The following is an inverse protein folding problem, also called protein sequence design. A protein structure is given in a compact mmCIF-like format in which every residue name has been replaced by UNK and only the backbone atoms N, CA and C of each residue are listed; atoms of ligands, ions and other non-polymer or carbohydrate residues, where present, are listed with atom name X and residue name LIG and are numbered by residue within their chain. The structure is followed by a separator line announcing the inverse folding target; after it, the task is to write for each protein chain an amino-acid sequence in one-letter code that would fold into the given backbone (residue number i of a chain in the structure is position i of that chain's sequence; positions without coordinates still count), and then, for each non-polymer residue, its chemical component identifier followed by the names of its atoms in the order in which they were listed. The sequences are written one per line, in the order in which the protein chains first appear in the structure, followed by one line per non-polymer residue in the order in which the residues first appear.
data_IF_128565335187
#
_entry.id   IF_128565335187
#
_cell.length_a   1.000
_cell.length_b   1.000
_cell.length_c   1.000
_cell.angle_alpha   90.00
_cell.angle_beta   90.00
_cell.angle_gamma   90.00
#
_symmetry.space_group_name_H-M   'P 1'
#
loop_
_entity.id
_entity.type
_entity.pdbx_description
1 polymer ?
#
# COMPACT_ATOMS: atom_id res chain seq x y z
N UNK A 1 26.60 -3.17 -5.84
CA UNK A 1 26.71 -2.70 -4.68
C UNK A 1 27.42 -1.18 -5.10
N UNK A 2 26.29 -0.24 -5.73
CA UNK A 2 26.97 0.66 -6.07
C UNK A 2 26.72 1.92 -4.85
N UNK A 3 27.64 2.78 -3.95
CA UNK A 3 27.52 3.71 -2.88
C UNK A 3 26.55 4.69 -3.59
N UNK A 4 25.71 5.32 -2.45
CA UNK A 4 24.76 6.17 -3.30
C UNK A 4 25.00 7.27 -2.51
N UNK A 5 24.94 8.68 -3.20
CA UNK A 5 25.33 10.28 -3.06
C UNK A 5 24.47 10.38 -1.88
N UNK A 6 25.01 10.96 -0.56
CA UNK A 6 23.78 11.19 0.25
C UNK A 6 23.04 12.55 -0.29
N UNK A 7 23.65 13.11 -1.33
CA UNK A 7 23.30 14.74 -1.53
C UNK A 7 22.17 14.89 -2.05
N UNK A 8 20.71 13.89 -2.56
CA UNK A 8 20.09 14.44 -2.64
C UNK A 8 18.68 14.53 -1.82
N UNK A 9 19.47 14.16 -0.48
CA UNK A 9 18.64 14.48 0.74
C UNK A 9 19.14 15.99 1.69
N UNK A 10 19.75 16.38 0.63
CA UNK A 10 20.61 18.22 1.33
C UNK A 10 20.09 18.84 1.88
N UNK A 11 18.69 18.92 0.90
CA UNK A 11 17.19 19.92 1.26
C UNK A 11 16.30 19.61 2.23
N UNK A 12 16.54 20.64 3.36
CA UNK A 12 15.80 20.09 4.92
C UNK A 12 13.97 20.41 4.57
N UNK A 13 13.32 19.35 4.51
CA UNK A 13 11.87 18.83 3.30
C UNK A 13 11.96 18.34 2.62
N UNK A 14 13.51 17.66 1.88
CA UNK A 14 12.70 16.85 0.82
C UNK A 14 12.47 15.63 0.85
N UNK A 15 11.55 15.20 0.33
CA UNK A 15 10.89 13.66 0.63
C UNK A 15 11.55 12.87 -0.78
N UNK A 16 12.54 12.26 -0.60
CA UNK A 16 12.85 10.86 -1.62
C UNK A 16 11.97 9.37 -1.69
N UNK A 17 11.50 9.53 -2.76
CA UNK A 17 10.88 7.90 -2.91
C UNK A 17 11.47 7.15 -3.70
N UNK A 18 11.52 5.87 -2.82
CA UNK A 18 11.69 4.35 -3.69
C UNK A 18 11.09 3.45 -3.62
N UNK A 19 11.02 2.89 -5.39
CA UNK A 19 9.79 2.29 -5.26
C UNK A 19 10.01 1.01 -6.84
N UNK A 20 9.65 0.57 -7.36
CA UNK A 20 9.61 -0.65 -8.16
C UNK A 20 8.50 -0.83 -9.01
N UNK A 21 8.62 -0.12 -10.03
CA UNK A 21 7.13 0.07 -11.14
C UNK A 21 7.18 -1.28 -11.66
N UNK A 22 6.07 -2.31 -11.90
CA UNK A 22 6.33 -3.37 -12.67
C UNK A 22 6.71 -3.97 -13.38
N UNK A 23 7.16 -2.71 -14.41
CA UNK A 23 7.90 -2.64 -15.57
C UNK A 23 9.32 -2.69 -15.61
N UNK A 24 9.63 -2.68 -14.49
CA UNK A 24 11.00 -2.06 -14.16
C UNK A 24 11.63 -2.43 -12.89
N UNK A 25 13.32 -1.66 -12.65
CA UNK A 25 14.06 -2.15 -11.75
C UNK A 25 13.40 -1.12 -10.66
N UNK A 26 13.93 -1.61 -9.32
CA UNK A 26 13.79 -0.20 -8.44
C UNK A 26 14.58 0.82 -8.68
N UNK A 27 13.63 2.19 -8.45
CA UNK A 27 13.48 3.82 -9.24
C UNK A 27 13.20 4.48 -7.37
N UNK A 28 14.42 5.65 -8.02
CA UNK A 28 14.64 6.47 -6.39
C UNK A 28 14.67 7.88 -7.34
N UNK A 29 13.62 8.78 -6.71
CA UNK A 29 13.64 10.22 -7.04
C UNK A 29 12.93 11.01 -6.25
N UNK A 30 13.28 12.09 -6.34
CA UNK A 30 12.75 13.27 -5.26
C UNK A 30 11.42 12.96 -5.65
N UNK A 31 9.69 13.39 -4.75
CA UNK A 31 9.20 12.78 -4.59
C UNK A 31 8.06 14.38 -5.87
N UNK A 32 8.59 15.19 -5.77
CA UNK A 32 8.15 16.42 -6.83
C UNK A 32 8.49 16.33 -7.77
N UNK A 33 9.00 15.36 -8.36
CA UNK A 33 9.81 14.62 -9.61
C UNK A 33 9.32 13.53 -10.13
N UNK A 34 8.50 12.45 -9.66
CA UNK A 34 7.73 10.92 -9.37
C UNK A 34 6.59 11.07 -8.61
N UNK A 35 5.88 12.46 -8.39
CA UNK A 35 4.31 12.24 -8.07
C UNK A 35 3.53 11.55 -8.73
N UNK A 36 3.81 11.98 -10.40
CA UNK A 36 2.53 11.14 -11.27
C UNK A 36 3.04 9.99 -12.06
N UNK A 37 3.90 9.48 -11.25
CA UNK A 37 3.90 7.73 -11.60
C UNK A 37 3.18 6.69 -11.10
N UNK A 38 2.44 5.66 -12.05
CA UNK A 38 1.49 5.11 -11.61
C UNK A 38 1.75 4.01 -10.34
N UNK A 39 1.77 4.50 -8.96
CA UNK A 39 2.44 3.96 -8.00
C UNK A 39 0.91 2.72 -7.79
N UNK A 40 -0.02 3.22 -7.98
CA UNK A 40 -0.99 1.87 -8.32
C UNK A 40 -0.49 0.72 -8.66
N UNK A 41 0.26 1.23 -9.57
CA UNK A 41 0.92 -0.28 -10.21
C UNK A 41 2.17 -0.95 -10.11
N UNK A 42 2.66 -0.12 -8.56
CA UNK A 42 4.36 -0.78 -8.13
C UNK A 42 4.03 -1.96 -7.22
N UNK A 43 4.76 -2.88 -7.41
CA UNK A 43 5.24 -3.75 -6.49
C UNK A 43 5.50 -3.30 -5.33
N UNK A 44 5.35 -4.93 -4.17
CA UNK A 44 5.47 -4.20 -2.92
C UNK A 44 6.80 -4.30 -2.70
N UNK A 45 7.28 -3.08 -2.19
CA UNK A 45 8.86 -2.43 -1.42
C UNK A 45 9.70 -3.28 -0.53
N UNK A 46 8.30 -3.84 0.64
CA UNK A 46 9.04 -5.24 1.48
C UNK A 46 7.71 -6.38 1.16
N UNK A 47 8.59 -7.49 1.76
CA UNK A 47 8.39 -8.88 1.45
C UNK A 47 7.67 -8.93 2.82
N UNK A 48 6.63 -9.18 2.29
CA UNK A 48 5.24 -9.77 3.63
C UNK A 48 6.18 -10.73 4.43
N UNK A 49 6.11 -10.43 5.58
CA UNK A 49 7.08 -11.39 6.70
C UNK A 49 5.95 -12.25 7.32
N UNK A 50 5.93 -13.57 6.93
CA UNK A 50 6.00 -14.63 7.45
C UNK A 50 6.27 -15.21 8.49
N UNK A 51 5.89 -15.55 9.75
CA UNK A 51 6.80 -16.34 11.13
C UNK A 51 5.66 -17.02 11.62
N UNK A 52 6.45 -18.16 12.28
CA UNK A 52 5.76 -19.03 12.83
C UNK A 52 4.59 -18.62 14.47
N UNK A 53 3.86 -18.49 14.74
CA UNK A 53 3.33 -17.80 15.81
C UNK A 53 2.95 -16.34 15.87
N UNK A 54 2.83 -15.99 14.24
CA UNK A 54 1.78 -14.63 13.67
C UNK A 54 0.12 -14.90 14.07
N UNK A 55 0.12 -13.53 14.70
CA UNK A 55 -1.43 -13.56 14.81
C UNK A 55 -2.23 -13.14 13.66
N UNK A 56 -1.41 -12.20 12.78
CA UNK A 56 -1.84 -11.39 11.80
C UNK A 56 -1.95 -12.60 10.66
N UNK A 57 -2.75 -12.25 9.84
CA UNK A 57 -3.12 -13.62 8.58
C UNK A 57 -2.42 -12.32 7.76
N UNK A 58 -1.52 -12.51 6.89
CA UNK A 58 -1.02 -12.28 5.54
C UNK A 58 -1.67 -12.95 3.89
N UNK A 59 -2.68 -12.21 3.78
CA UNK A 59 -3.51 -12.59 2.44
C UNK A 59 -3.42 -11.46 0.94
N UNK A 60 -4.49 -12.22 -0.01
CA UNK A 60 -4.61 -11.48 -0.91
C UNK A 60 -5.91 -11.03 -1.56
N UNK A 61 -6.25 -9.88 -1.37
CA UNK A 61 -7.67 -9.70 -1.65
C UNK A 61 -7.70 -9.12 -3.14
N UNK A 62 -8.23 -10.18 -3.83
CA UNK A 62 -8.76 -9.83 -5.33
C UNK A 62 -9.50 -8.17 -5.70
N UNK A 63 -9.05 -7.24 -5.87
CA UNK A 63 -9.30 -6.35 -5.85
C UNK A 63 -10.70 -5.90 -7.41
N UNK A 64 -11.64 -6.04 -7.20
CA UNK A 64 -13.02 -5.88 -8.42
C UNK A 64 -12.37 -4.87 -8.80
N UNK A 65 -12.49 -3.37 -8.35
CA UNK A 65 -12.07 -2.51 -9.58
C UNK A 65 -10.52 -2.38 -10.18
N UNK A 66 -9.78 -3.38 -9.77
CA UNK A 66 -8.39 -3.07 -10.85
C UNK A 66 -8.23 -4.83 -11.50
N UNK A 67 -9.31 -5.49 -11.19
CA UNK A 67 -8.88 -7.00 -11.82
C UNK A 67 -7.96 -7.96 -11.29
N UNK A 68 -7.16 -7.36 -10.37
CA UNK A 68 -5.55 -8.00 -9.45
C UNK A 68 -5.41 -8.10 -7.86
N UNK A 69 -4.59 -9.04 -7.70
CA UNK A 69 -4.60 -9.26 -6.52
C UNK A 69 -3.72 -7.97 -5.58
N UNK A 70 -3.92 -7.29 -4.48
CA UNK A 70 -3.77 -6.69 -3.37
C UNK A 70 -3.15 -7.22 -2.14
N UNK A 71 -1.94 -7.33 -1.58
CA UNK A 71 -1.85 -8.00 -0.87
C UNK A 71 -2.04 -7.31 1.11
N UNK A 72 -2.10 -7.93 2.01
CA UNK A 72 -2.73 -7.38 3.18
C UNK A 72 -2.13 -8.42 4.02
N UNK A 73 -1.01 -7.50 5.61
CA UNK A 73 -0.74 -8.46 6.51
C UNK A 73 -1.64 -8.59 7.59
N UNK A 74 -3.02 -7.61 7.75
CA UNK A 74 -3.60 -8.14 8.35
C UNK A 74 -5.31 -7.84 8.15
N UNK A 75 -5.68 -8.52 9.19
CA UNK A 75 -7.45 -8.05 9.23
C UNK A 75 -7.97 -6.65 8.91
N UNK A 76 -7.74 -5.99 9.77
CA UNK A 76 -7.58 -4.82 9.20
C UNK A 76 -7.83 -3.51 8.19
N UNK A 77 -6.40 -4.36 7.54
CA UNK A 77 -5.45 -3.86 6.41
C UNK A 77 -6.70 -4.40 5.36
N UNK A 78 -6.96 -5.75 5.53
CA UNK A 78 -7.97 -6.62 4.62
C UNK A 78 -9.64 -6.09 4.37
N UNK A 79 -9.62 -5.44 5.62
CA UNK A 79 -11.41 -4.46 5.68
C UNK A 79 -10.79 -3.09 4.96
N UNK A 80 -10.00 -2.44 5.24
CA UNK A 80 -9.83 -1.43 4.34
C UNK A 80 -10.16 -1.48 2.74
N UNK A 81 -9.02 -2.66 2.48
CA UNK A 81 -8.80 -2.98 1.05
C UNK A 81 -10.29 -3.24 0.51
N UNK A 82 -10.88 -4.46 1.43
CA UNK A 82 -12.94 -4.18 1.12
C UNK A 82 -13.48 -2.79 1.09
N UNK A 83 -13.05 -2.10 1.69
CA UNK A 83 -14.20 -0.46 1.74
C UNK A 83 -13.36 -0.01 0.36
N UNK A 84 -11.59 0.31 0.20
CA UNK A 84 -11.09 0.97 -1.21
C UNK A 84 -11.64 0.05 -2.32
N UNK A 85 -12.22 -1.06 -2.39
CA UNK A 85 -12.69 -1.71 -3.46
C UNK A 85 -13.96 -1.33 -4.04
N UNK A 86 -14.88 -1.27 -2.51
CA UNK A 86 -16.36 -0.35 -2.82
C UNK A 86 -16.49 0.66 -3.09
N UNK A 87 -15.47 1.77 -2.98
CA UNK A 87 -15.38 2.98 -3.18
C UNK A 87 -15.58 3.47 -4.98
N UNK A 88 -16.48 4.28 -4.98
CA UNK A 88 -16.88 4.40 -6.67
C UNK A 88 -15.43 5.50 -6.98
N UNK A 89 -14.76 6.23 -6.50
CA UNK A 89 -13.89 7.02 -6.50
C UNK A 89 -12.69 6.86 -6.89
N UNK A 90 -12.57 5.61 -5.94
CA UNK A 90 -10.93 4.88 -5.70
C UNK A 90 -10.90 3.93 -7.34
N UNK A 91 -9.73 3.85 -7.98
CA UNK A 91 -9.50 3.27 -9.66
C UNK A 91 -8.40 2.13 -9.86
N UNK A 92 -7.31 2.51 -8.18
CA UNK A 92 -6.35 1.33 -8.20
C UNK A 92 -5.64 1.75 -7.09
N UNK A 93 -5.77 0.69 -6.50
CA UNK A 93 -4.46 0.33 -4.80
C UNK A 93 -3.22 -0.56 -5.01
N UNK A 94 -2.17 -0.48 -4.56
CA UNK A 94 -1.03 -0.43 -4.33
C UNK A 94 -0.36 -0.91 -3.14
N UNK A 95 -0.39 -2.15 -2.50
CA UNK A 95 0.00 -2.46 -0.81
C UNK A 95 1.81 -2.39 -1.39
N UNK A 96 1.99 -1.21 0.19
CA UNK A 96 3.15 -1.16 0.45
C UNK A 96 4.22 -0.71 -0.67
N UNK A 97 3.54 0.41 -1.86
CA UNK A 97 4.04 0.75 -3.35
C UNK A 97 5.24 1.06 -3.19
N UNK A 98 5.93 2.28 -2.21
CA UNK A 98 7.45 2.43 -1.91
C UNK A 98 7.85 2.84 -0.74
N UNK A 99 9.22 3.51 -0.74
CA UNK A 99 9.72 4.16 0.67
C UNK A 99 9.36 5.39 0.62
N UNK A 100 8.99 6.04 1.45
CA UNK A 100 9.33 7.64 1.82
C UNK A 100 10.56 7.85 2.64
N UNK A 101 11.78 8.42 1.76
CA UNK A 101 12.78 8.87 2.64
C UNK A 101 13.16 10.17 3.37
N UNK A 102 13.31 10.64 4.41
CA UNK A 102 13.46 11.84 4.85
C UNK A 102 14.88 12.05 5.92
N UNK A 103 15.02 13.32 6.45
CA UNK A 103 15.70 13.74 7.21
C UNK A 103 15.03 14.28 8.33
N UNK A 104 15.07 13.82 9.56
CA UNK A 104 14.18 14.66 10.71
C UNK A 104 15.04 15.45 11.02
N UNK A 105 14.52 16.40 12.40
CA UNK A 105 14.62 17.70 12.63
C UNK A 105 16.11 17.65 13.46
N UNK A 106 16.66 16.43 13.62
CA UNK A 106 18.07 16.21 14.14
C UNK A 106 19.13 15.77 13.18
N UNK A 107 18.35 15.98 12.05
CA UNK A 107 19.37 15.35 10.65
C UNK A 107 19.85 14.30 10.65
N UNK A 108 18.72 13.02 11.65
CA UNK A 108 19.06 11.26 11.09
C UNK A 108 18.07 11.07 9.67
N UNK A 109 18.82 10.58 9.20
CA UNK A 109 18.32 9.63 8.29
C UNK A 109 16.92 8.72 8.78
N UNK A 110 15.74 9.11 7.85
CA UNK A 110 14.21 8.05 8.44
C UNK A 110 13.34 7.93 7.21
N UNK A 111 13.32 6.59 7.25
CA UNK A 111 12.24 5.67 6.18
C UNK A 111 10.72 5.14 6.69
N UNK A 112 9.85 5.28 6.17
CA UNK A 112 8.64 4.60 5.98
C UNK A 112 7.93 4.17 5.18
N UNK A 113 7.00 2.99 4.63
CA UNK A 113 6.62 2.21 3.83
C UNK A 113 4.87 2.34 4.23
N UNK A 114 4.19 3.09 3.49
CA UNK A 114 2.80 3.25 4.26
C UNK A 114 2.04 2.19 3.35
N UNK A 115 0.97 1.64 4.52
CA UNK A 115 0.12 0.38 4.02
C UNK A 115 -0.26 0.42 2.78
N UNK A 116 -0.68 1.31 2.57
CA UNK A 116 -1.94 1.69 0.70
C UNK A 116 -1.26 2.74 -0.05
N UNK A 117 -1.43 2.77 -0.98
CA UNK A 117 -1.81 3.54 -1.95
C UNK A 117 -2.79 3.25 -2.55
N UNK A 118 -3.70 4.86 -2.80
CA UNK A 118 -5.11 4.77 -3.30
C UNK A 118 -4.88 5.53 -4.72
N UNK A 119 -4.96 5.64 -6.18
CA UNK A 119 -5.22 6.17 -7.01
C UNK A 119 -7.06 6.69 -7.46
N UNK A 120 -7.01 7.99 -7.25
CA UNK A 120 -8.74 8.53 -7.59
C UNK A 120 -9.07 9.04 -8.71
N UNK A 121 -10.11 9.00 -9.37
CA UNK A 121 -10.70 8.79 -10.51
C UNK A 121 -10.15 10.37 -10.97
N UNK A 122 -10.22 11.19 -10.14
CA UNK A 122 -9.98 13.01 -10.25
C UNK A 122 -8.43 13.41 -10.31
N UNK A 123 -7.36 11.85 -10.78
CA UNK A 123 -5.91 12.31 -10.75
C UNK A 123 -5.08 12.64 -9.27
N UNK A 124 -6.05 12.54 -8.35
CA UNK A 124 -5.31 12.58 -7.03
C UNK A 124 -4.85 11.25 -6.70
N UNK A 125 -4.35 11.45 -5.24
CA UNK A 125 -4.11 10.17 -4.82
C UNK A 125 -4.47 10.19 -2.86
N UNK A 126 -4.95 8.93 -2.16
CA UNK A 126 -4.77 8.97 -1.53
C UNK A 126 -3.63 7.74 -0.62
N UNK A 127 -2.83 8.05 0.19
CA UNK A 127 -1.62 7.07 1.18
C UNK A 127 -2.60 6.97 2.49
N UNK A 128 -2.27 5.43 2.88
CA UNK A 128 -2.75 5.71 4.01
C UNK A 128 -1.86 4.10 4.55
N UNK A 129 -2.32 4.58 6.00
CA UNK A 129 -1.65 4.16 6.87
C UNK A 129 -2.66 3.27 8.35
N UNK A 130 -2.98 1.83 8.12
CA UNK A 130 -3.75 0.96 8.68
C UNK A 130 -2.98 1.19 10.33
N UNK A 131 -3.15 1.26 11.42
CA UNK A 131 -2.81 1.18 12.52
C UNK A 131 -4.37 0.82 13.66
N UNK A 132 -3.86 0.20 14.41
CA UNK A 132 -5.17 0.20 15.71
C UNK A 132 -4.81 1.25 16.73
N UNK A 133 -5.66 1.78 17.24
CA UNK A 133 -5.29 3.26 17.49
C UNK A 133 -4.70 2.66 19.13
N UNK A 134 -5.34 1.64 19.97
CA UNK A 134 -3.95 1.05 20.71
C UNK A 134 -2.51 1.24 20.55
N UNK A 135 -2.13 1.10 19.57
CA UNK A 135 -0.47 0.75 19.15
C UNK A 135 0.37 1.58 18.29
N UNK A 136 -0.07 3.25 19.03
CA UNK A 136 0.65 4.33 18.32
C UNK A 136 2.13 4.37 19.11
N UNK A 137 3.30 4.53 18.62
CA UNK A 137 4.30 4.85 19.64
C UNK A 137 4.96 6.16 18.77
N UNK A 138 5.41 6.73 19.94
CA UNK A 138 6.28 7.74 18.92
C UNK A 138 6.93 7.86 17.80
N UNK A 139 7.82 6.63 17.50
CA UNK A 139 7.88 6.65 15.98
C UNK A 139 7.35 6.69 14.75
N UNK A 140 5.80 5.74 15.02
CA UNK A 140 4.92 6.04 13.96
C UNK A 140 4.68 7.18 14.02
N UNK A 141 3.83 8.41 15.44
CA UNK A 141 4.08 9.23 15.06
C UNK A 141 4.49 9.94 14.18
N UNK A 142 5.86 10.00 14.44
CA UNK A 142 6.73 11.46 13.76
C UNK A 142 7.05 10.67 11.91
N UNK A 143 6.52 9.06 11.81
CA UNK A 143 6.64 8.54 10.64
C UNK A 143 5.14 9.37 9.59
N UNK A 144 4.08 9.14 10.46
CA UNK A 144 3.08 9.84 9.75
C UNK A 144 2.44 11.24 9.54
N UNK A 145 3.03 11.68 10.58
CA UNK A 145 3.51 13.71 10.12
C UNK A 145 4.39 13.99 9.38
N UNK A 146 5.54 12.46 9.11
CA UNK A 146 6.20 13.01 7.56
C UNK A 146 5.76 12.71 6.30
N UNK A 147 4.75 11.82 6.71
CA UNK A 147 4.29 11.20 5.26
C UNK A 147 2.99 12.12 5.27
N UNK A 148 2.23 12.57 5.73
CA UNK A 148 1.37 13.68 5.41
C UNK A 148 2.02 14.97 5.10
N UNK A 149 3.02 15.53 5.39
CA UNK A 149 3.76 16.41 4.76
C UNK A 149 3.90 16.45 3.35
N UNK A 150 4.71 14.62 3.25
CA UNK A 150 5.03 14.41 2.07
C UNK A 150 4.12 14.72 1.04
N UNK A 151 2.67 13.77 1.53
CA UNK A 151 1.30 14.04 0.28
C UNK A 151 0.88 15.07 0.24
N UNK A 152 0.79 16.10 1.29
CA UNK A 152 0.60 17.83 1.03
C UNK A 152 1.32 18.26 -0.12
N UNK A 153 2.51 18.09 0.07
CA UNK A 153 3.52 19.30 -0.61
C UNK A 153 3.34 18.49 -2.05
N UNK A 154 2.62 17.37 -2.52
CA UNK A 154 2.01 17.08 -4.01
C UNK A 154 0.56 17.08 -4.25
N UNK A 155 -0.26 17.75 -3.54
CA UNK A 155 -1.16 17.82 -3.63
C UNK A 155 -2.38 16.04 -3.08
N UNK A 156 -1.61 15.05 -2.62
CA UNK A 156 -2.11 14.46 -1.96
C UNK A 156 -3.02 14.01 -0.74
N UNK A 157 -4.06 13.32 -0.71
CA UNK A 157 -4.23 13.20 0.74
C UNK A 157 -3.96 12.12 1.94
N UNK A 158 -3.48 12.29 3.00
CA UNK A 158 -2.94 11.36 4.05
C UNK A 158 -4.05 11.04 4.87
N UNK A 159 -4.09 9.56 5.23
CA UNK A 159 -5.22 9.28 6.30
C UNK A 159 -4.66 8.05 7.11
N UNK A 160 -4.44 8.11 8.15
CA UNK A 160 -4.40 6.97 9.25
C UNK A 160 -5.42 6.98 10.05
N UNK A 161 -5.71 5.35 9.69
CA UNK A 161 -7.12 4.95 10.00
C UNK A 161 -7.18 3.29 10.89
N UNK A 162 -7.79 3.21 12.02
CA UNK A 162 -8.08 2.17 12.74
C UNK A 162 -8.99 1.16 12.23
N UNK A 163 -9.87 0.74 13.47
CA UNK A 163 -10.79 0.06 12.72
C UNK A 163 -11.92 0.86 12.23
N UNK A 164 -12.19 -0.03 11.39
CA UNK A 164 -13.73 1.08 10.52
C UNK A 164 -15.08 -0.09 11.38
N UNK A 165 -15.74 1.04 11.37
CA UNK A 165 -17.06 0.67 12.35
C UNK A 165 -17.54 -0.93 11.73
N UNK A 166 -17.74 -1.42 13.32
CA UNK A 166 -18.51 -2.86 12.72
C UNK A 166 -19.59 -3.07 11.62
N UNK A 167 -20.38 -2.19 12.12
CA UNK A 167 -21.65 -2.47 10.53
C UNK A 167 -21.32 -2.47 9.14
N UNK A 168 -20.35 -1.18 9.58
CA UNK A 168 -19.70 -1.01 8.08
C UNK A 168 -18.94 -2.41 7.28
N UNK A 169 -18.38 -2.08 8.05
CA UNK A 169 -17.55 -3.66 8.09
C UNK A 169 -18.33 -5.16 7.93
N UNK A 170 -19.35 -5.34 8.82
CA UNK A 170 -19.51 -6.46 8.02
C UNK A 170 -20.83 -6.12 6.88
N UNK A 171 -21.39 -5.34 6.48
CA UNK A 171 -22.12 -4.95 4.94
C UNK A 171 -20.93 -4.73 4.06
N UNK A 172 -19.90 -4.46 4.01
CA UNK A 172 -18.98 -4.38 2.67
C UNK A 172 -18.59 -5.84 2.53
N UNK A 173 -18.13 -6.40 3.44
CA UNK A 173 -17.84 -8.26 3.84
C UNK A 173 -18.77 -8.83 2.41
N UNK A 174 -20.25 -8.27 2.90
CA UNK A 174 -21.42 -9.36 2.72
C UNK A 174 -21.52 -9.02 0.77
N UNK A 175 -21.05 -7.44 0.87
CA UNK A 175 -21.77 -6.52 -0.36
C UNK A 175 -20.62 -6.97 -1.59
N UNK A 176 -19.16 -7.25 -0.62
CA UNK A 176 -17.52 -7.62 -1.48
C UNK A 176 -17.98 -9.02 -2.86
N UNK A 177 -18.86 -10.01 -1.53
CA UNK A 177 -19.60 -11.15 -2.67
C UNK A 177 -19.80 -11.18 -3.95
N UNK A 178 -20.71 -9.67 -4.23
CA UNK A 178 -20.99 -9.53 -5.52
C UNK A 178 -20.63 -8.92 -6.49
N UNK A 179 -19.04 -8.18 -6.25
CA UNK A 179 -18.34 -7.70 -6.93
C UNK A 179 -17.52 -8.64 -7.46
N UNK A 180 -17.32 -9.76 -7.42
CA UNK A 180 -16.51 -10.97 -8.01
C UNK A 180 -17.51 -11.03 -9.51
N UNK A 181 -16.28 -11.69 -10.71
CA UNK A 181 -16.80 -11.88 -11.70
C UNK A 181 -17.73 -13.27 -11.77
N UNK A 182 -17.18 -13.77 -10.74
CA UNK A 182 -17.67 -15.48 -10.61
C UNK A 182 -19.21 -15.32 -9.73
N UNK A 183 -19.55 -14.45 -9.31
CA UNK A 183 -20.48 -14.11 -8.68
C UNK A 183 -22.11 -14.26 -9.42
N UNK A 184 -21.68 -14.12 -10.75
CA UNK A 184 -22.79 -14.35 -11.58
C UNK A 184 -22.80 -14.85 -12.90
N UNK A 185 -22.42 -16.29 -12.38
CA UNK A 185 -22.19 -17.55 -13.36
C UNK A 185 -21.31 -17.68 -14.91
N UNK A 186 -20.31 -16.91 -15.02
CA UNK A 186 -19.38 -17.55 -15.73
C UNK A 186 -18.44 -17.93 -15.35
N UNK A 187 -18.11 -19.22 -15.59
CA UNK A 187 -16.67 -19.91 -14.84
C UNK A 187 -15.64 -18.89 -16.01
N UNK A 188 -14.74 -18.72 -14.91
CA UNK A 188 -13.43 -17.95 -15.82
C UNK A 188 -12.29 -18.51 -15.15
N UNK A 189 -11.43 -19.01 -16.53
CA UNK A 189 -10.12 -19.93 -15.87
C UNK A 189 -8.87 -18.86 -15.54
N UNK A 190 -8.57 -18.94 -14.41
CA UNK A 190 -7.34 -18.27 -13.87
C UNK A 190 -6.16 -19.07 -14.46
N UNK A 191 -5.50 -18.27 -15.60
CA UNK A 191 -4.13 -18.01 -15.74
C UNK A 191 -3.25 -17.85 -15.03
N UNK A 192 -2.86 -18.28 -13.79
CA UNK A 192 -2.22 -17.93 -12.40
C UNK A 192 -0.71 -18.75 -12.73
N UNK A 193 0.03 -17.76 -13.69
CA UNK A 193 1.40 -17.93 -13.38
C UNK A 193 2.02 -18.03 -12.27
N UNK A 194 1.47 -17.83 -11.43
CA UNK A 194 2.06 -17.53 -9.80
C UNK A 194 1.74 -18.94 -9.10
N UNK A 195 1.52 -20.08 -9.45
CA UNK A 195 1.03 -21.55 -8.58
C UNK A 195 1.99 -22.19 -9.91
N UNK A 196 3.59 -22.26 -9.19
CA UNK A 196 4.20 -23.02 -8.86
C UNK A 196 3.50 -24.63 -8.52
N UNK A 197 3.66 -25.61 -9.22
CA UNK A 197 2.70 -27.31 -8.29
C UNK A 197 4.43 -27.41 -7.86
N UNK A 198 4.88 -27.12 -6.50
CA UNK A 198 6.00 -28.11 -5.95
C UNK A 198 4.92 -29.28 -6.01
N UNK A 199 5.78 -30.34 -6.82
CA UNK A 199 5.23 -31.84 -6.49
C UNK A 199 6.07 -32.74 -5.41
N UNK A 200 5.30 -33.36 -4.54
CA UNK A 200 5.54 -34.01 -3.43
C UNK A 200 6.81 -35.30 -4.24
N UNK A 201 7.71 -35.25 -3.83
CA UNK A 201 8.54 -36.54 -3.97
C UNK A 201 7.89 -37.67 -2.93
N UNK A 202 7.62 -38.85 -3.34
CA UNK A 202 7.43 -40.08 -2.05
C UNK A 202 8.52 -40.41 -1.28
#
# INVERSE_FOLDING_TARGET
MAAWSESELDDAGAFVMEYSPRSGEVSRAVLAECWNTAFERCSPVRQFASYRGQTSFPGWWWMATTGDHVGHESWLERDHLIALDADPDVIGVAAQPFWIHWRDDEGRSRRHAPDFFARTRDGGAVVIDVRADDRIGARDAEAFDATGRACAAVGWSYRRVGALDAVLTANLRWLSGYRHPGAYGRAWRVNCSRCSPSRRSC
#
